data_IF_523766031344
#
_entry.id   IF_523766031344
#
_cell.length_a   1.000
_cell.length_b   1.000
_cell.length_c   1.000
_cell.angle_alpha   90.00
_cell.angle_beta   90.00
_cell.angle_gamma   90.00
#
_symmetry.space_group_name_H-M   'P 1'
#
loop_
_entity.id
_entity.type
_entity.pdbx_description
1 polymer ?
#
# COMPACT_ATOMS: atom_id res chain seq x y z
N UNK A 1 28.90 -26.39 -11.56
CA UNK A 1 28.17 -25.11 -11.68
C UNK A 1 26.72 -25.69 -12.05
N UNK A 2 26.08 -25.81 -11.43
CA UNK A 2 25.66 -25.99 -9.12
C UNK A 2 24.27 -25.74 -9.28
N UNK A 3 24.01 -27.23 -9.12
CA UNK A 3 22.19 -27.57 -8.12
C UNK A 3 22.20 -26.40 -7.12
N UNK A 4 21.70 -25.32 -7.09
CA UNK A 4 21.43 -24.37 -5.87
C UNK A 4 20.32 -25.26 -5.69
N UNK A 5 20.50 -26.12 -4.52
CA UNK A 5 19.31 -26.83 -4.00
C UNK A 5 18.35 -26.24 -3.62
N UNK A 6 17.04 -27.10 -3.99
CA UNK A 6 15.49 -26.82 -4.07
C UNK A 6 15.24 -26.91 -2.72
N UNK A 7 15.77 -27.73 -1.80
CA UNK A 7 15.55 -27.14 -0.24
C UNK A 7 16.66 -26.36 0.26
N UNK A 8 17.22 -25.48 -0.47
CA UNK A 8 18.21 -24.42 0.49
C UNK A 8 16.97 -23.09 0.21
N UNK A 9 16.85 -23.35 -1.29
CA UNK A 9 15.98 -22.24 -1.51
C UNK A 9 14.24 -22.29 -0.56
N UNK A 10 13.71 -23.55 -0.58
CA UNK A 10 12.73 -23.86 -0.02
C UNK A 10 12.57 -23.07 2.02
N UNK A 11 13.90 -23.59 2.50
CA UNK A 11 14.18 -23.02 3.83
C UNK A 11 14.66 -21.33 4.18
N UNK A 12 14.94 -20.73 2.88
CA UNK A 12 15.43 -19.55 2.73
C UNK A 12 13.86 -18.62 2.81
N UNK A 13 13.15 -19.09 2.06
CA UNK A 13 11.48 -18.72 1.91
C UNK A 13 10.93 -18.56 3.31
N UNK A 14 10.82 -19.72 3.89
CA UNK A 14 10.40 -20.39 5.10
C UNK A 14 11.03 -18.93 6.15
N UNK A 15 12.60 -18.84 5.94
CA UNK A 15 13.06 -17.90 7.20
C UNK A 15 12.18 -16.35 6.61
N UNK A 16 12.56 -16.55 5.43
CA UNK A 16 11.53 -14.66 4.79
C UNK A 16 10.27 -14.59 5.12
N UNK A 17 9.48 -15.88 4.76
CA UNK A 17 7.90 -15.83 5.75
C UNK A 17 7.82 -15.72 7.06
N UNK A 18 8.58 -16.10 7.48
CA UNK A 18 8.64 -16.16 9.32
C UNK A 18 9.24 -14.78 9.35
N UNK A 19 9.92 -13.59 8.88
CA UNK A 19 10.56 -12.56 8.92
C UNK A 19 9.78 -11.47 8.79
N UNK A 20 8.81 -11.69 7.53
CA UNK A 20 7.74 -10.83 7.34
C UNK A 20 6.76 -11.39 8.15
N UNK A 21 6.44 -11.95 8.70
CA UNK A 21 5.33 -12.31 9.39
C UNK A 21 6.05 -11.35 11.09
N UNK A 22 7.08 -11.75 11.16
CA UNK A 22 7.15 -10.92 12.23
C UNK A 22 7.30 -9.60 12.17
N UNK A 23 7.64 -8.82 11.10
CA UNK A 23 7.69 -7.70 10.40
C UNK A 23 6.20 -6.90 10.47
N UNK A 24 5.08 -7.49 9.84
CA UNK A 24 4.01 -6.70 10.12
C UNK A 24 3.39 -7.21 11.61
N UNK A 25 3.70 -8.18 12.18
CA UNK A 25 3.22 -7.89 13.87
C UNK A 25 3.84 -7.18 14.55
N UNK A 26 4.99 -6.86 14.20
CA UNK A 26 5.48 -5.57 14.91
C UNK A 26 4.45 -3.78 14.64
N UNK A 27 4.53 -3.90 13.03
CA UNK A 27 4.00 -3.11 12.59
C UNK A 27 2.49 -2.74 12.85
N UNK A 28 2.14 -3.61 13.03
CA UNK A 28 0.39 -4.21 13.46
C UNK A 28 0.40 -3.13 15.55
N UNK A 29 1.60 -3.63 16.51
CA UNK A 29 1.53 -3.10 17.49
C UNK A 29 2.18 -1.72 17.59
N UNK A 30 3.03 -1.50 16.56
CA UNK A 30 3.11 0.06 16.04
C UNK A 30 1.80 0.90 15.76
N UNK A 31 0.98 0.27 14.94
CA UNK A 31 -0.08 0.85 14.55
C UNK A 31 -1.24 1.60 15.75
N UNK A 32 -1.03 0.56 16.63
CA UNK A 32 -1.68 0.62 17.63
C UNK A 32 -1.34 1.72 18.66
N UNK A 33 -0.14 1.68 19.32
CA UNK A 33 0.40 2.64 19.99
C UNK A 33 0.48 3.94 19.22
N UNK A 34 0.58 4.29 18.36
CA UNK A 34 1.10 5.62 18.10
C UNK A 34 -0.96 5.97 17.80
N UNK A 35 -1.51 5.24 16.86
CA UNK A 35 -3.14 5.43 17.44
C UNK A 35 -4.06 5.75 18.65
N UNK A 36 -3.56 5.19 19.48
CA UNK A 36 -4.08 5.62 20.60
C UNK A 36 -3.36 6.50 22.23
N UNK A 37 -2.00 6.87 21.62
CA UNK A 37 -1.40 7.95 21.85
C UNK A 37 -0.53 9.02 21.43
N UNK A 38 -0.56 9.82 21.68
CA UNK A 38 0.54 11.19 21.27
C UNK A 38 1.82 10.33 20.87
N UNK A 39 2.73 10.50 19.44
CA UNK A 39 3.55 9.89 18.84
C UNK A 39 4.35 10.32 19.46
N UNK A 40 4.86 11.16 20.36
CA UNK A 40 6.29 11.76 21.13
C UNK A 40 6.15 10.34 22.27
N UNK A 41 4.93 10.01 22.66
CA UNK A 41 5.42 9.03 23.79
C UNK A 41 5.29 7.91 23.43
N UNK A 42 5.31 7.59 22.44
CA UNK A 42 5.82 6.05 21.57
C UNK A 42 7.06 5.96 21.85
N UNK A 43 7.66 4.73 22.34
CA UNK A 43 9.10 4.18 22.38
C UNK A 43 9.71 2.90 21.48
N UNK A 44 10.85 2.90 20.62
CA UNK A 44 10.71 1.63 20.37
C UNK A 44 11.04 0.66 21.29
N UNK A 45 11.06 0.55 22.37
CA UNK A 45 10.88 -0.16 23.58
C UNK A 45 9.76 -0.55 24.16
N UNK A 46 9.05 0.38 24.04
CA UNK A 46 7.81 0.10 24.09
C UNK A 46 6.73 -0.68 22.75
N UNK A 47 7.08 -0.52 21.80
CA UNK A 47 6.63 -1.08 20.56
C UNK A 47 7.16 -2.66 20.49
N UNK A 48 8.26 -2.56 20.91
CA UNK A 48 9.28 -4.22 21.28
C UNK A 48 8.30 -4.72 22.35
N UNK A 49 8.40 -4.43 23.40
CA UNK A 49 7.40 -5.40 24.61
C UNK A 49 6.37 -5.64 23.61
N UNK A 50 5.45 -4.77 23.38
CA UNK A 50 4.12 -4.75 23.13
C UNK A 50 4.38 -6.18 22.09
N UNK A 51 5.54 -5.95 21.09
CA UNK A 51 5.26 -7.32 20.18
C UNK A 51 6.26 -8.58 20.65
N UNK A 52 6.42 -8.21 21.76
CA UNK A 52 7.19 -9.63 22.47
C UNK A 52 8.81 -10.06 22.15
N UNK A 53 9.60 -8.78 21.68
CA UNK A 53 10.48 -8.73 21.32
C UNK A 53 11.30 -8.05 22.08
N UNK A 54 12.87 -8.46 21.85
CA UNK A 54 13.77 -7.46 22.36
C UNK A 54 13.77 -6.16 21.76
N UNK A 55 14.59 -5.29 22.17
CA UNK A 55 14.89 -3.70 21.97
C UNK A 55 15.88 -3.76 20.43
N UNK A 56 17.10 -4.56 20.62
CA UNK A 56 17.92 -5.37 19.75
C UNK A 56 17.39 -5.87 18.75
N UNK A 57 16.51 -6.61 18.59
CA UNK A 57 15.46 -7.43 17.73
C UNK A 57 14.61 -6.19 16.96
N UNK A 58 14.06 -5.64 17.66
CA UNK A 58 12.93 -4.41 17.03
C UNK A 58 14.02 -3.54 15.80
N UNK A 59 15.58 -3.22 16.38
CA UNK A 59 16.29 -2.32 15.51
C UNK A 59 17.04 -3.81 14.34
N UNK A 60 16.91 -4.67 14.36
CA UNK A 60 17.17 -5.47 13.54
C UNK A 60 16.17 -5.68 12.24
N UNK A 61 14.75 -4.96 12.50
CA UNK A 61 13.81 -5.09 11.18
C UNK A 61 13.95 -3.67 11.01
N UNK A 62 13.67 -2.24 11.51
CA UNK A 62 13.47 -1.38 11.55
C UNK A 62 14.26 -0.40 12.39
N UNK A 63 14.27 1.02 11.56
CA UNK A 63 15.86 1.63 12.19
C UNK A 63 15.43 3.13 13.11
N UNK A 64 13.93 3.56 12.82
CA UNK A 64 13.44 4.08 14.18
C UNK A 64 12.03 3.40 14.57
N UNK A 65 11.51 4.56 15.46
CA UNK A 65 9.95 3.51 15.91
C UNK A 65 9.26 3.92 14.88
N UNK A 66 9.13 4.87 13.78
CA UNK A 66 8.27 5.38 13.11
C UNK A 66 8.08 4.94 11.62
N UNK A 67 9.24 4.18 11.36
CA UNK A 67 9.41 3.07 10.64
C UNK A 67 8.96 1.59 10.58
N UNK A 68 8.91 1.47 11.82
CA UNK A 68 7.93 0.29 12.07
C UNK A 68 6.61 -0.04 11.64
N UNK A 69 5.73 1.40 11.14
CA UNK A 69 4.28 1.10 10.28
C UNK A 69 4.26 1.23 8.96
N UNK A 70 5.70 1.27 8.85
CA UNK A 70 5.71 1.02 6.86
C UNK A 70 4.83 -0.31 6.54
N UNK A 71 5.36 -1.49 7.27
CA UNK A 71 4.73 -2.77 6.63
C UNK A 71 3.24 -2.74 6.50
N UNK A 72 2.73 -2.53 7.61
CA UNK A 72 1.22 -2.25 7.59
C UNK A 72 0.59 -1.19 6.85
N UNK A 73 1.54 -0.24 6.39
CA UNK A 73 1.23 0.72 4.90
C UNK A 73 0.88 -0.34 3.44
N UNK A 74 2.10 -0.68 3.69
CA UNK A 74 2.68 -1.46 2.26
C UNK A 74 1.68 -2.53 2.04
N UNK A 75 0.92 -3.52 2.83
CA UNK A 75 0.60 -4.69 2.96
C UNK A 75 -0.98 -4.85 2.19
N UNK A 76 -1.74 -3.35 2.21
CA UNK A 76 -2.70 -3.37 0.93
C UNK A 76 -2.11 -3.11 -0.55
N UNK A 77 -0.70 -2.62 -0.79
CA UNK A 77 -0.29 -2.26 -2.01
C UNK A 77 -0.11 -3.52 -2.90
N UNK A 78 0.37 -4.56 -2.35
CA UNK A 78 0.79 -5.93 -2.85
C UNK A 78 -0.57 -6.34 -3.04
N UNK A 79 -1.56 -6.39 -3.13
CA UNK A 79 -2.69 -7.31 -3.37
C UNK A 79 -3.44 -6.19 -4.76
N UNK A 80 -2.80 -5.02 -4.23
CA UNK A 80 -3.82 -4.25 -5.30
C UNK A 80 -2.46 -4.21 -6.75
N UNK A 81 -1.33 -4.64 -6.57
CA UNK A 81 -0.26 -4.71 -7.76
C UNK A 81 -0.74 -6.18 -8.44
N UNK A 82 -0.62 -6.90 -7.60
CA UNK A 82 -0.75 -8.31 -7.80
C UNK A 82 -2.17 -8.50 -9.11
N UNK A 83 -3.33 -7.33 -8.70
CA UNK A 83 -4.40 -7.66 -9.62
C UNK A 83 -4.38 -6.70 -10.33
N UNK A 84 -3.74 -5.84 -11.03
CA UNK A 84 -2.94 -5.37 -11.81
C UNK A 84 -2.66 -6.15 -12.79
N UNK A 85 -1.02 -6.87 -12.07
CA UNK A 85 -0.68 -7.90 -13.18
C UNK A 85 -0.94 -8.91 -13.18
N UNK A 86 -2.32 -9.42 -12.68
CA UNK A 86 -2.79 -10.76 -13.36
C UNK A 86 -4.29 -10.66 -13.68
N UNK A 87 -4.72 -9.37 -14.37
CA UNK A 87 -5.85 -8.94 -15.21
C UNK A 87 -5.30 -9.30 -16.78
N UNK A 88 -6.11 -9.72 -17.64
CA UNK A 88 -5.65 -10.28 -18.86
C UNK A 88 -5.42 -9.17 -19.81
N UNK A 89 -4.29 -8.91 -21.00
CA UNK A 89 -3.90 -8.18 -21.61
C UNK A 89 -4.76 -7.54 -22.29
N UNK A 90 -5.70 -8.50 -22.79
CA UNK A 90 -7.09 -7.97 -23.60
C UNK A 90 -8.14 -6.37 -23.16
N UNK A 91 -7.87 -6.33 -21.88
CA UNK A 91 -8.16 -5.13 -20.88
C UNK A 91 -7.88 -4.09 -20.84
N UNK A 92 -8.01 -2.95 -21.31
CA UNK A 92 -7.11 -2.01 -21.18
C UNK A 92 -6.89 -1.11 -20.04
N UNK A 93 -5.91 -0.66 -19.80
CA UNK A 93 -5.37 -0.24 -18.57
C UNK A 93 -6.01 1.03 -17.78
N UNK A 94 -6.75 1.51 -18.35
CA UNK A 94 -7.62 2.55 -17.66
C UNK A 94 -8.97 1.47 -16.42
N UNK A 95 -9.20 0.61 -17.38
CA UNK A 95 -10.40 -0.35 -16.68
C UNK A 95 -9.44 -1.23 -16.24
N UNK A 96 -8.53 -2.04 -16.01
CA UNK A 96 -7.63 -2.44 -15.41
C UNK A 96 -7.34 -1.83 -13.55
N UNK A 97 -7.04 -0.43 -14.32
CA UNK A 97 -6.40 0.47 -13.20
C UNK A 97 -8.26 0.30 -12.50
N UNK A 98 -9.23 0.56 -12.40
CA UNK A 98 -10.47 1.19 -12.13
C UNK A 98 -10.99 0.04 -11.90
N UNK A 99 -10.96 -1.26 -11.91
CA UNK A 99 -11.10 -3.09 -11.37
C UNK A 99 -10.20 -3.03 -10.22
N UNK A 100 -9.44 -2.92 -10.57
CA UNK A 100 -8.38 -2.95 -9.03
C UNK A 100 -8.58 -1.92 -8.12
N UNK A 101 -8.90 -0.58 -8.14
CA UNK A 101 -9.77 -0.03 -7.15
C UNK A 101 -10.18 -0.39 -6.29
N UNK A 102 -11.26 -0.73 -7.05
CA UNK A 102 -12.48 -1.46 -6.83
C UNK A 102 -12.87 -2.52 -6.00
N UNK A 103 -11.51 -3.42 -6.24
CA UNK A 103 -11.20 -4.84 -5.16
C UNK A 103 -10.53 -4.12 -4.15
N UNK A 104 -9.54 -3.37 -4.49
CA UNK A 104 -8.77 -3.02 -2.79
C UNK A 104 -9.87 -2.52 -2.04
N UNK A 105 -10.64 -1.63 -2.69
CA UNK A 105 -11.27 -0.77 -1.62
C UNK A 105 -12.80 -1.64 -0.75
N UNK A 106 -13.33 -2.45 -1.48
CA UNK A 106 -13.57 -3.82 -1.52
C UNK A 106 -13.48 -4.74 -0.13
N UNK A 107 -12.20 -5.26 -0.14
CA UNK A 107 -11.41 -5.89 0.59
C UNK A 107 -10.99 -5.11 1.85
N UNK A 108 -10.64 -4.30 1.75
CA UNK A 108 -10.51 -3.13 2.92
C UNK A 108 -11.97 -3.48 3.81
N UNK A 109 -13.06 -2.98 2.92
CA UNK A 109 -14.08 -2.99 4.06
C UNK A 109 -14.78 -4.68 4.99
N UNK A 110 -14.17 -5.72 4.01
CA UNK A 110 -14.06 -6.77 4.94
C UNK A 110 -13.07 -7.26 5.85
N UNK A 111 -12.23 -6.57 6.11
CA UNK A 111 -11.43 -6.66 7.22
C UNK A 111 -11.51 -5.88 8.23
N UNK A 112 -12.51 -5.74 9.12
CA UNK A 112 -12.86 -4.84 9.58
C UNK A 112 -12.05 -4.15 10.81
N UNK A 113 -11.45 -5.16 11.62
CA UNK A 113 -10.17 -4.56 12.60
C UNK A 113 -8.95 -3.93 11.97
N UNK A 114 -8.86 -4.44 11.13
CA UNK A 114 -7.40 -3.86 9.98
C UNK A 114 -7.38 -2.31 9.46
N UNK A 115 -8.86 -2.62 9.12
CA UNK A 115 -9.09 -1.38 8.34
C UNK A 115 -9.53 -0.20 9.35
N UNK A 116 -10.25 -0.58 10.36
CA UNK A 116 -10.47 0.52 11.86
C UNK A 116 -9.20 1.06 12.19
N UNK A 117 -8.34 -0.21 12.82
CA UNK A 117 -6.47 0.57 12.65
C UNK A 117 -5.79 1.14 11.87
N UNK A 118 -5.97 0.53 10.45
CA UNK A 118 -5.77 1.97 9.43
C UNK A 118 -5.57 3.31 9.57
N UNK A 119 -7.61 3.40 9.86
CA UNK A 119 -7.88 4.54 9.83
C UNK A 119 -7.40 5.27 10.91
N UNK A 120 -7.36 4.71 11.98
CA UNK A 120 -6.43 5.65 13.19
C UNK A 120 -5.59 5.73 12.56
N UNK A 121 -4.41 4.99 12.83
CA UNK A 121 -3.21 5.73 12.16
C UNK A 121 -3.09 6.58 11.05
N UNK A 122 -3.81 6.72 9.99
CA UNK A 122 -3.20 7.49 8.93
C UNK A 122 -4.03 8.94 9.74
N UNK A 123 -4.71 9.03 10.49
CA UNK A 123 -5.23 10.23 10.82
C UNK A 123 -4.21 11.10 12.10
N UNK A 124 -2.99 10.33 12.60
CA UNK A 124 -2.27 10.28 13.19
C UNK A 124 -1.33 11.21 12.18
N UNK A 125 -0.90 9.98 11.45
CA UNK A 125 0.46 9.95 10.32
C UNK A 125 0.37 11.38 9.59
N UNK A 126 -0.76 11.84 9.24
CA UNK A 126 -1.22 13.38 8.81
C UNK A 126 -0.76 14.39 9.27
N UNK A 127 -0.47 14.29 11.06
CA UNK A 127 -0.22 15.47 11.69
C UNK A 127 1.20 15.44 12.50
N UNK A 128 1.69 14.41 12.17
CA UNK A 128 2.99 13.86 12.70
C UNK A 128 3.80 13.60 11.37
N UNK A 129 4.92 14.80 11.55
CA UNK A 129 6.04 15.00 10.59
C UNK A 129 6.96 13.61 10.10
N UNK A 130 7.30 12.62 11.35
CA UNK A 130 8.12 11.49 11.20
C UNK A 130 7.40 10.13 10.73
N UNK A 131 6.44 10.17 11.12
CA UNK A 131 5.04 9.70 10.73
C UNK A 131 4.45 9.46 9.13
N UNK A 132 4.28 10.68 8.71
CA UNK A 132 4.33 11.34 7.80
C UNK A 132 5.52 11.05 6.57
N UNK A 133 6.61 11.45 6.50
CA UNK A 133 7.75 11.12 5.68
C UNK A 133 7.67 9.61 5.60
N UNK A 134 7.36 8.46 6.48
CA UNK A 134 7.37 7.24 6.11
C UNK A 134 6.22 6.89 5.51
N UNK A 135 4.95 7.15 5.57
CA UNK A 135 3.83 7.28 4.61
C UNK A 135 4.25 7.75 2.86
N UNK A 136 5.03 8.70 3.09
CA UNK A 136 5.28 9.41 1.64
C UNK A 136 6.43 8.49 0.90
N UNK A 137 7.35 7.76 2.05
CA UNK A 137 7.98 6.84 0.80
C UNK A 137 7.39 5.63 0.63
N UNK A 138 6.71 4.93 1.51
CA UNK A 138 5.53 4.12 0.66
C UNK A 138 4.75 4.33 -0.12
N UNK A 139 4.53 5.65 -0.45
CA UNK A 139 3.38 6.09 -1.90
C UNK A 139 4.36 6.28 -2.46
N UNK A 140 5.82 6.92 -2.75
CA UNK A 140 6.53 7.01 -3.75
C UNK A 140 7.28 5.42 -3.86
N UNK A 141 7.49 4.31 -2.75
CA UNK A 141 8.03 3.31 -3.22
C UNK A 141 6.78 2.17 -4.40
N UNK A 142 5.45 2.74 -3.81
CA UNK A 142 4.10 2.09 -4.47
C UNK A 142 4.50 2.76 -5.71
N UNK A 143 4.36 3.39 -6.14
CA UNK A 143 4.61 4.45 -7.93
C UNK A 143 5.68 3.85 -8.49
N UNK A 144 6.85 3.44 -7.88
CA UNK A 144 7.86 2.39 -8.52
C UNK A 144 7.40 1.81 -8.73
N UNK A 145 6.88 0.72 -8.34
CA UNK A 145 6.75 -0.42 -8.35
C UNK A 145 5.46 -0.53 -9.26
N UNK A 146 4.23 0.24 -9.62
CA UNK A 146 3.42 0.36 -10.29
C UNK A 146 4.17 0.33 -11.83
N UNK A 147 4.81 1.33 -11.68
CA UNK A 147 5.87 1.86 -13.27
C UNK A 147 6.32 0.14 -13.48
N UNK A 148 6.86 -0.67 -12.35
CA UNK A 148 7.47 -2.11 -13.14
C UNK A 148 6.07 -2.85 -13.85
N UNK A 149 5.38 -3.11 -12.66
CA UNK A 149 3.54 -3.35 -13.39
C UNK A 149 3.41 -3.01 -14.50
N UNK A 150 3.45 -2.18 -14.89
CA UNK A 150 2.69 -1.44 -16.03
C UNK A 150 3.55 -1.73 -17.34
N UNK A 151 4.82 -1.53 -17.20
CA UNK A 151 6.04 -1.52 -18.35
C UNK A 151 5.79 -3.05 -18.97
N UNK A 152 5.36 -4.33 -17.62
CA UNK A 152 5.45 -5.17 -18.22
C UNK A 152 3.58 -5.71 -19.26
N UNK A 153 2.81 -4.83 -18.13
CA UNK A 153 1.56 -5.02 -18.63
C UNK A 153 1.36 -4.02 -19.76
N UNK A 154 1.72 -3.01 -20.46
CA UNK A 154 1.40 -2.55 -21.57
C UNK A 154 2.36 -3.22 -22.95
N UNK A 155 1.90 -2.48 -23.83
CA UNK A 155 2.28 -2.73 -25.22
C UNK A 155 3.80 -2.67 -25.29
N UNK A 156 4.56 -3.30 -26.39
CA UNK A 156 5.97 -3.24 -26.16
C UNK A 156 5.95 -1.83 -27.12
N UNK A 157 6.66 -1.11 -26.68
CA UNK A 157 7.00 0.37 -27.08
C UNK A 157 5.98 1.86 -26.77
N UNK A 158 4.93 1.16 -26.35
CA UNK A 158 4.22 2.11 -25.28
C UNK A 158 5.42 3.59 -25.10
N UNK A 159 5.00 4.56 -25.01
CA UNK A 159 5.60 6.00 -24.22
C UNK A 159 6.08 5.96 -22.94
N UNK A 160 7.21 6.12 -22.50
CA UNK A 160 7.51 6.07 -21.47
C UNK A 160 6.48 6.76 -20.36
N UNK A 161 6.33 8.02 -21.30
CA UNK A 161 5.98 8.91 -20.09
C UNK A 161 4.23 8.56 -19.65
N UNK A 162 3.88 7.89 -20.63
CA UNK A 162 1.99 7.67 -20.48
C UNK A 162 2.06 6.33 -19.61
N UNK A 163 3.05 5.73 -19.36
CA UNK A 163 2.94 4.82 -18.45
C UNK A 163 3.38 5.36 -16.95
N UNK A 164 4.94 6.20 -17.03
CA UNK A 164 4.45 7.45 -15.78
C UNK A 164 3.25 8.14 -15.25
N UNK A 165 2.20 8.39 -16.25
CA UNK A 165 1.29 8.79 -15.81
C UNK A 165 0.42 8.39 -15.72
N UNK A 166 0.05 6.73 -16.56
CA UNK A 166 -0.77 6.19 -15.45
C UNK A 166 -0.26 5.45 -14.34
N UNK A 167 1.05 5.16 -13.88
CA UNK A 167 1.46 5.05 -12.23
C UNK A 167 0.92 5.97 -11.35
N UNK A 168 1.17 7.17 -11.80
CA UNK A 168 1.33 8.12 -10.83
C UNK A 168 -0.45 8.94 -10.98
N UNK A 169 -0.96 8.42 -12.11
CA UNK A 169 -2.83 8.88 -11.35
C UNK A 169 -3.20 8.13 -10.96
N UNK A 170 -2.53 6.76 -11.23
CA UNK A 170 -3.41 5.65 -10.28
C UNK A 170 -2.87 5.93 -8.65
N UNK A 171 -1.80 5.86 -8.63
CA UNK A 171 -1.22 6.13 -7.22
C UNK A 171 -2.58 7.16 -6.49
N UNK A 172 -1.87 8.50 -7.19
CA UNK A 172 -2.48 9.69 -6.92
C UNK A 172 -4.00 9.81 -6.42
N UNK A 173 -4.73 8.97 -7.17
CA UNK A 173 -6.21 8.42 -6.87
C UNK A 173 -6.89 7.54 -5.87
N UNK A 174 -5.60 6.51 -5.91
CA UNK A 174 -5.74 5.60 -4.59
C UNK A 174 -5.50 6.66 -3.14
N UNK A 175 -4.67 7.41 -3.56
CA UNK A 175 -4.20 8.28 -2.30
C UNK A 175 -5.03 9.41 -1.45
N UNK A 176 -6.07 10.10 -2.86
CA UNK A 176 -7.18 10.97 -2.59
C UNK A 176 -8.29 10.19 -1.93
N UNK A 177 -8.54 9.06 -1.85
CA UNK A 177 -10.11 8.08 -1.59
C UNK A 177 -9.35 7.80 -0.66
N UNK A 178 -8.06 7.01 -0.03
CA UNK A 178 -7.68 6.55 1.41
C UNK A 178 -7.79 8.59 2.09
N UNK A 179 -7.53 9.31 1.68
CA UNK A 179 -7.56 10.66 2.31
C UNK A 179 -8.75 11.34 2.53
N UNK A 180 -9.78 10.92 1.78
CA UNK A 180 -11.26 11.09 1.49
C UNK A 180 -11.90 9.84 2.70
N UNK A 181 -11.36 9.17 2.40
CA UNK A 181 -12.04 7.78 4.00
C UNK A 181 -11.27 8.25 5.54
N UNK A 182 -10.63 8.58 5.61
CA UNK A 182 -9.71 9.09 6.34
C UNK A 182 -10.38 10.34 7.62
N UNK A 183 -10.58 10.77 6.59
CA UNK A 183 -11.45 12.44 7.18
C UNK A 183 -13.17 12.58 7.06
N UNK A 184 -13.65 11.77 6.04
CA UNK A 184 -15.19 11.90 5.93
C UNK A 184 -15.52 11.11 7.30
N UNK A 185 -16.86 11.52 7.42
CA UNK A 185 -17.97 11.16 8.68
C UNK A 185 -18.33 9.31 7.91
N UNK A 186 -19.03 8.68 8.87
CA UNK A 186 -19.72 7.17 8.70
C UNK A 186 -20.72 7.84 7.27
N UNK A 187 -20.69 6.14 6.25
CA UNK A 187 -20.90 6.72 5.09
C UNK A 187 -22.58 6.79 4.92
N UNK A 188 -23.23 8.16 5.73
CA UNK A 188 -24.70 8.45 5.60
C UNK A 188 -25.00 8.51 4.16
N UNK A 189 -23.71 9.19 3.04
CA UNK A 189 -24.32 8.63 1.56
C UNK A 189 -23.42 8.49 0.54
N UNK A 190 -24.29 7.61 -0.31
CA UNK A 190 -23.44 6.70 -1.21
C UNK A 190 -22.02 7.53 -2.34
N UNK A 191 -22.53 9.11 -2.25
CA UNK A 191 -21.73 9.86 -3.43
C UNK A 191 -20.24 10.00 -2.81
N UNK A 192 -19.57 9.49 -1.09
CA UNK A 192 -18.35 9.42 -0.95
C UNK A 192 -17.83 8.18 -0.55
N UNK A 193 -18.23 7.44 -1.27
CA UNK A 193 -17.37 6.25 -1.01
C UNK A 193 -16.17 6.27 -1.15
N UNK A 194 -14.88 5.79 -0.61
CA UNK A 194 -13.40 6.26 -1.13
C UNK A 194 -13.53 5.19 -2.60
N UNK A 195 -13.96 3.99 -2.65
CA UNK A 195 -14.06 3.60 -4.22
C UNK A 195 -14.26 4.48 -5.16
N UNK A 196 -15.70 5.10 -5.10
CA UNK A 196 -16.27 5.97 -5.89
C UNK A 196 -15.17 7.35 -6.04
N UNK A 197 -14.38 7.73 -5.24
CA UNK A 197 -13.37 8.83 -5.40
C UNK A 197 -12.05 8.59 -6.55
N UNK A 198 -12.10 7.30 -5.47
CA UNK A 198 -11.02 6.27 -6.94
C UNK A 198 -11.13 6.66 -8.28
N UNK A 199 -12.06 6.02 -8.26
CA UNK A 199 -12.91 5.29 -9.71
C UNK A 199 -12.98 6.94 -10.26
N UNK A 200 -13.50 8.31 -9.76
CA UNK A 200 -13.95 9.27 -10.03
C UNK A 200 -12.58 9.69 -10.56
N UNK A 201 -11.24 10.16 -9.72
CA UNK A 201 -10.08 10.33 -10.06
C UNK A 201 -9.28 9.86 -11.11
N UNK A 202 -9.27 8.60 -11.15
CA UNK A 202 -8.46 7.69 -12.17
C UNK A 202 -9.34 8.18 -13.69
N UNK A 203 -10.12 8.07 -13.75
CA UNK A 203 -11.12 8.72 -15.05
C UNK A 203 -10.87 10.28 -15.50
N UNK A 204 -10.73 11.16 -14.63
CA UNK A 204 -10.13 12.55 -14.71
C UNK A 204 -9.24 12.35 -14.91
N UNK A 205 -7.90 11.80 -14.67
CA UNK A 205 -6.28 12.11 -14.44
C UNK A 205 -6.04 11.24 -15.67
N UNK A 206 -6.60 10.24 -16.80
CA UNK A 206 -6.13 9.45 -17.68
C UNK A 206 -7.70 9.43 -19.09
N UNK A 207 -8.60 10.23 -18.50
CA UNK A 207 -9.15 10.67 -19.81
C UNK A 207 -8.39 10.95 -21.34
N UNK A 208 -7.16 11.45 -20.89
CA UNK A 208 -6.74 12.24 -22.14
C UNK A 208 -5.49 10.74 -22.65
N UNK A 209 -5.19 9.57 -22.16
CA UNK A 209 -4.40 8.93 -21.96
C UNK A 209 -5.13 7.25 -22.95
N UNK A 210 -6.52 7.40 -22.94
CA UNK A 210 -7.31 6.15 -23.59
C UNK A 210 -7.46 6.32 -24.89
N UNK A 211 -6.92 7.43 -25.72
CA UNK A 211 -6.97 7.43 -27.18
C UNK A 211 -6.46 6.40 -28.57
N UNK A 212 -5.64 5.58 -27.69
CA UNK A 212 -4.89 4.63 -28.88
C UNK A 212 -5.82 3.56 -29.05
N UNK A 213 -7.11 3.33 -28.08
CA UNK A 213 -7.72 1.96 -28.33
C UNK A 213 -8.32 2.04 -29.80
N UNK A 214 -8.37 2.74 -30.59
CA UNK A 214 -9.20 2.52 -31.67
C UNK A 214 -8.47 3.05 -33.14
N UNK A 215 -7.37 3.23 -33.11
CA UNK A 215 -6.60 3.18 -34.50
C UNK A 215 -5.72 1.76 -34.74
#
# INVERSE_FOLDING_TARGET
MGGVDASDQSKLSLTERRKETTRLEISHRAAELFSDAQAESVTADSIAKASGVGLRTFYRYFRTKEDAIAPLLENGVGDWLNLIESTPASVSIGVTLEQAARRSFTELRTSTENVALVRRLLRVVVHDPALLNVWLRVVNDTEIKLISVLETRMRPGTDPLEIQLFAVAANTAQRMAISAWVHGAEPESAENEPVDIAVRCLRILTAGLDTDAHA
#
